data_IF_338129938197
#
_entry.id   IF_338129938197
#
_cell.length_a   1.000
_cell.length_b   1.000
_cell.length_c   1.000
_cell.angle_alpha   90.00
_cell.angle_beta   90.00
_cell.angle_gamma   90.00
#
_symmetry.space_group_name_H-M   'P 1'
#
loop_
_entity.id
_entity.type
_entity.pdbx_description
1 polymer ?
#
# COMPACT_ATOMS: atom_id res chain seq x y z
N UNK A 1 23.81 -25.92 1.76
CA UNK A 1 23.71 -24.87 0.65
C UNK A 1 22.90 -23.76 1.03
N UNK A 2 23.58 -22.18 0.58
CA UNK A 2 22.48 -21.00 1.60
C UNK A 2 22.65 -20.20 0.20
N UNK A 3 21.51 -19.09 0.55
CA UNK A 3 21.23 -18.03 -0.29
C UNK A 3 21.64 -16.51 -0.28
N UNK A 4 22.42 -15.94 -0.90
CA UNK A 4 23.20 -14.71 -0.23
C UNK A 4 22.19 -13.53 -1.46
N UNK A 5 20.94 -13.02 -1.03
CA UNK A 5 20.36 -12.27 -1.79
C UNK A 5 20.65 -10.76 -1.42
N UNK A 6 21.05 -9.58 -2.82
CA UNK A 6 21.47 -8.44 -2.72
C UNK A 6 20.92 -7.94 -1.81
N UNK A 7 21.07 -6.91 -0.78
CA UNK A 7 20.79 -6.03 0.13
C UNK A 7 19.90 -5.03 -0.56
N UNK A 8 19.73 -4.89 -1.62
CA UNK A 8 17.90 -3.95 -2.30
C UNK A 8 17.64 -5.30 -2.84
N UNK A 9 17.42 -6.12 -3.03
CA UNK A 9 16.55 -7.32 -3.32
C UNK A 9 16.04 -7.49 -1.86
N UNK A 10 16.52 -7.45 -1.26
CA UNK A 10 16.54 -7.92 0.56
C UNK A 10 15.24 -6.91 0.86
N UNK A 11 15.87 -5.31 1.19
CA UNK A 11 15.20 -4.75 1.46
C UNK A 11 13.81 -4.78 0.47
N UNK A 12 13.56 -4.82 -0.53
CA UNK A 12 12.63 -4.57 -1.29
C UNK A 12 11.34 -5.62 -1.18
N UNK A 13 11.85 -6.77 -0.60
CA UNK A 13 11.32 -8.46 -0.34
C UNK A 13 10.83 -7.96 1.29
N UNK A 14 11.52 -7.35 2.33
CA UNK A 14 11.20 -7.56 3.75
C UNK A 14 10.01 -5.85 3.64
N UNK A 15 10.29 -4.93 3.16
CA UNK A 15 8.87 -3.84 3.07
C UNK A 15 7.95 -4.17 2.32
N UNK A 16 7.74 -5.08 1.67
CA UNK A 16 6.94 -5.64 0.94
C UNK A 16 5.82 -6.56 1.84
N UNK A 17 6.72 -7.68 2.27
CA UNK A 17 6.27 -8.49 3.68
C UNK A 17 6.02 -7.80 4.76
N UNK A 18 6.03 -6.62 5.14
CA UNK A 18 5.69 -6.00 6.08
C UNK A 18 4.20 -5.48 5.79
N UNK A 19 4.64 -4.30 4.91
CA UNK A 19 3.02 -3.79 3.80
C UNK A 19 1.92 -4.97 3.81
N UNK A 20 2.40 -5.76 3.16
CA UNK A 20 1.79 -6.83 2.88
C UNK A 20 0.91 -7.27 4.21
N UNK A 21 1.70 -7.72 5.32
CA UNK A 21 1.52 -8.57 6.45
C UNK A 21 0.15 -7.38 7.11
N UNK A 22 0.35 -5.96 7.20
CA UNK A 22 -0.14 -5.06 7.50
C UNK A 22 -1.69 -5.19 6.88
N UNK A 23 -1.73 -5.15 6.10
CA UNK A 23 -3.10 -5.46 4.81
C UNK A 23 -3.89 -6.48 5.35
N UNK A 24 -3.06 -7.51 5.59
CA UNK A 24 -3.53 -9.00 5.41
C UNK A 24 -4.37 -8.66 7.16
N UNK A 25 -3.59 -8.52 7.76
CA UNK A 25 -3.75 -8.10 9.38
C UNK A 25 -5.00 -7.39 10.02
N UNK A 26 -4.62 -6.17 9.45
CA UNK A 26 -5.60 -5.01 10.54
C UNK A 26 -7.37 -4.83 9.98
N UNK A 27 -7.91 -6.30 9.09
CA UNK A 27 -9.09 -5.72 8.44
C UNK A 27 -9.96 -6.84 10.14
N UNK A 28 -8.49 -8.24 10.42
CA UNK A 28 -9.28 -8.79 11.55
C UNK A 28 -9.67 -8.19 12.58
N UNK A 29 -8.14 -7.45 13.28
CA UNK A 29 -8.24 -6.70 14.26
C UNK A 29 -9.16 -5.67 14.91
N UNK A 30 -9.62 -4.54 13.38
CA UNK A 30 -10.67 -3.87 13.24
C UNK A 30 -11.69 -4.75 14.06
N UNK A 31 -12.07 -5.74 13.23
CA UNK A 31 -13.38 -5.92 13.12
C UNK A 31 -13.88 -7.02 14.29
N UNK A 32 -12.41 -7.54 14.84
CA UNK A 32 -12.79 -7.99 16.53
C UNK A 32 -12.82 -6.52 17.51
N UNK A 33 -12.11 -5.68 17.32
CA UNK A 33 -12.25 -4.58 18.56
C UNK A 33 -13.82 -3.82 18.24
N UNK A 34 -14.31 -3.84 16.66
CA UNK A 34 -15.52 -2.95 16.57
C UNK A 34 -16.91 -4.00 17.49
N UNK A 35 -16.59 -5.38 17.51
CA UNK A 35 -17.48 -6.70 18.01
C UNK A 35 -17.48 -6.23 19.03
N UNK A 36 -16.38 -5.96 20.17
CA UNK A 36 -15.96 -5.71 21.19
C UNK A 36 -16.98 -4.07 21.91
N UNK A 37 -16.80 -3.29 20.68
CA UNK A 37 -17.15 -1.92 21.08
C UNK A 37 -18.75 -1.96 21.17
N UNK A 38 -19.48 -2.67 19.91
CA UNK A 38 -20.60 -3.34 20.04
C UNK A 38 -21.38 -3.77 21.07
N UNK A 39 -20.43 -5.20 21.56
CA UNK A 39 -20.87 -5.94 22.40
C UNK A 39 -20.97 -4.89 24.14
N UNK A 40 -19.70 -3.92 24.30
CA UNK A 40 -19.75 -3.07 25.34
C UNK A 40 -20.98 -1.87 25.33
N UNK A 41 -21.45 -1.33 24.11
CA UNK A 41 -22.59 -0.54 24.31
C UNK A 41 -23.73 -1.01 24.14
N UNK A 42 -24.24 -2.77 23.82
CA UNK A 42 -25.13 -3.42 24.34
C UNK A 42 -25.02 -3.32 25.47
N UNK A 43 -23.89 -3.84 26.73
CA UNK A 43 -24.22 -4.17 27.71
C UNK A 43 -24.39 -2.82 28.48
N UNK A 44 -23.82 -1.78 28.24
CA UNK A 44 -23.99 -0.44 29.26
C UNK A 44 -25.57 0.01 28.75
N UNK A 45 -26.09 -0.68 27.66
CA UNK A 45 -27.66 0.05 27.15
C UNK A 45 -28.35 -1.05 28.26
N UNK A 46 -27.96 -2.27 28.25
CA UNK A 46 -29.04 -3.12 29.14
C UNK A 46 -28.77 -2.58 30.53
N UNK A 47 -27.54 -1.95 31.06
CA UNK A 47 -27.43 -2.03 32.79
C UNK A 47 -28.58 -0.83 32.71
N UNK A 48 -28.58 0.31 32.15
CA UNK A 48 -28.93 1.40 32.82
C UNK A 48 -30.60 1.35 32.00
N UNK A 49 -31.07 0.33 31.39
CA UNK A 49 -32.25 0.47 30.95
C UNK A 49 -32.96 -0.78 32.39
N UNK A 50 -32.79 -1.26 33.31
CA UNK A 50 -33.13 -1.79 34.25
C UNK A 50 -34.83 -2.56 33.65
N UNK A 51 -34.52 -2.99 32.26
CA UNK A 51 -35.92 -3.64 31.87
C UNK A 51 -36.54 -2.90 30.83
N UNK A 52 -36.30 -1.13 31.35
CA UNK A 52 -37.20 -0.38 30.28
C UNK A 52 -36.73 -0.15 29.06
N UNK A 53 -37.34 -0.26 28.00
CA UNK A 53 -37.08 -0.56 26.38
C UNK A 53 -36.78 1.10 25.62
N UNK A 54 -37.39 2.00 26.49
CA UNK A 54 -37.17 3.61 25.88
C UNK A 54 -35.70 3.85 26.56
N UNK A 55 -35.31 3.69 27.86
CA UNK A 55 -33.67 4.25 28.05
C UNK A 55 -32.96 3.22 27.48
N UNK A 56 -33.34 1.89 27.26
CA UNK A 56 -32.39 0.77 26.98
C UNK A 56 -31.99 1.58 25.27
N UNK A 57 -33.32 1.77 24.60
CA UNK A 57 -33.15 2.69 23.24
C UNK A 57 -32.07 3.80 23.10
N UNK A 58 -32.48 4.85 23.74
CA UNK A 58 -31.94 6.19 24.20
C UNK A 58 -30.68 6.03 24.66
N UNK A 59 -30.27 5.57 25.33
CA UNK A 59 -28.50 4.77 25.91
C UNK A 59 -27.98 4.30 25.01
N UNK A 60 -28.27 3.28 24.10
CA UNK A 60 -27.87 2.40 22.61
C UNK A 60 -27.58 3.35 21.41
N UNK A 61 -28.58 4.33 21.26
CA UNK A 61 -28.78 5.59 20.51
C UNK A 61 -27.40 6.76 20.32
N UNK A 62 -26.93 6.34 21.97
CA UNK A 62 -26.51 7.66 22.43
C UNK A 62 -24.79 7.26 22.22
N UNK A 63 -24.62 5.67 22.49
CA UNK A 63 -23.34 5.21 22.79
C UNK A 63 -22.67 4.76 21.37
N UNK A 64 -23.56 4.44 20.16
CA UNK A 64 -23.20 3.52 18.80
C UNK A 64 -22.38 4.48 18.02
N UNK A 65 -22.21 5.96 18.14
CA UNK A 65 -21.63 6.66 17.83
C UNK A 65 -19.94 6.20 17.93
N UNK A 66 -19.98 5.54 19.41
CA UNK A 66 -18.28 5.06 19.29
C UNK A 66 -18.16 3.90 18.28
N UNK A 67 -18.86 3.18 18.21
CA UNK A 67 -18.79 2.24 17.23
C UNK A 67 -18.58 2.49 15.48
N UNK A 68 -19.35 3.79 15.34
CA UNK A 68 -19.35 4.32 13.73
C UNK A 68 -17.88 4.87 13.98
N UNK A 69 -17.26 5.69 14.84
CA UNK A 69 -16.40 6.48 14.87
C UNK A 69 -14.87 5.25 14.31
N UNK A 70 -15.25 3.53 14.57
CA UNK A 70 -14.05 2.70 14.52
C UNK A 70 -14.19 2.48 12.48
N UNK A 71 -15.44 3.18 11.70
CA UNK A 71 -15.11 3.58 10.04
C UNK A 71 -14.37 3.85 10.16
N UNK A 72 -14.17 4.92 10.69
CA UNK A 72 -13.63 6.27 10.57
C UNK A 72 -12.04 5.89 10.27
N UNK A 73 -11.84 5.27 11.21
CA UNK A 73 -10.47 4.85 11.54
C UNK A 73 -9.94 3.53 10.40
N UNK A 74 -10.84 2.71 9.49
CA UNK A 74 -10.94 1.82 8.38
C UNK A 74 -10.07 3.33 7.33
N UNK A 75 -11.29 4.32 7.26
CA UNK A 75 -10.85 5.00 6.59
C UNK A 75 -9.17 5.54 6.45
N UNK A 76 -8.89 6.21 7.62
CA UNK A 76 -7.73 6.61 7.81
C UNK A 76 -6.46 5.22 7.58
N UNK A 77 -6.97 4.24 8.30
CA UNK A 77 -5.49 3.36 7.80
C UNK A 77 -5.13 2.87 6.22
N UNK A 78 -6.51 2.98 6.05
CA UNK A 78 -6.58 2.39 4.11
C UNK A 78 -5.93 3.77 3.69
N UNK A 79 -5.76 4.79 4.25
CA UNK A 79 -5.36 6.43 3.67
C UNK A 79 -3.56 6.25 3.79
N UNK A 80 -3.40 5.87 5.10
CA UNK A 80 -1.97 5.80 5.69
C UNK A 80 -1.56 4.71 4.75
N UNK A 81 -2.06 3.39 4.82
CA UNK A 81 -1.52 2.15 3.79
C UNK A 81 -1.15 2.33 2.56
N UNK A 82 -2.09 3.35 1.77
CA UNK A 82 -1.88 3.59 0.62
C UNK A 82 -0.62 4.67 -0.01
N UNK A 83 -0.37 5.52 1.42
CA UNK A 83 0.46 6.82 1.36
C UNK A 83 2.19 6.00 1.54
N UNK A 84 1.78 4.80 2.20
CA UNK A 84 3.40 3.97 2.76
C UNK A 84 3.54 3.35 1.70
N UNK A 85 2.91 2.44 1.32
CA UNK A 85 2.56 1.97 -0.29
C UNK A 85 3.50 2.96 -1.52
N UNK A 86 2.47 3.73 -1.80
CA UNK A 86 3.37 5.07 -2.76
C UNK A 86 4.79 4.79 -2.17
N UNK A 87 5.51 5.48 -0.83
CA UNK A 87 6.82 5.81 -0.41
C UNK A 87 7.42 5.16 -0.26
N UNK A 88 7.62 3.64 -0.19
CA UNK A 88 7.98 2.44 -0.52
C UNK A 88 8.40 2.25 -1.92
N UNK A 89 7.73 2.44 -2.94
CA UNK A 89 7.77 2.33 -4.25
C UNK A 89 8.96 3.64 -4.69
N UNK A 90 8.36 4.87 -4.30
CA UNK A 90 8.99 6.01 -4.73
C UNK A 90 10.69 6.11 -3.98
N UNK A 91 10.57 5.79 -2.60
CA UNK A 91 11.77 5.93 -1.93
C UNK A 91 13.02 4.99 -2.51
N UNK A 92 12.32 3.72 -3.23
CA UNK A 92 12.85 2.46 -3.86
C UNK A 92 13.53 2.85 -4.77
N UNK A 93 12.84 3.66 -6.30
CA UNK A 93 12.95 4.16 -7.10
C UNK A 93 14.55 5.34 -7.05
N UNK A 94 14.20 6.13 -5.97
CA UNK A 94 15.11 7.02 -5.87
C UNK A 94 16.42 6.25 -5.20
N UNK A 95 16.43 5.17 -4.56
CA UNK A 95 17.59 4.82 -3.89
C UNK A 95 18.27 4.11 -5.53
N UNK A 96 17.84 3.14 -6.07
CA UNK A 96 18.00 2.62 -7.68
C UNK A 96 18.54 3.33 -8.09
N UNK A 97 17.89 4.64 -8.97
CA UNK A 97 18.39 5.83 -9.80
C UNK A 97 19.63 6.40 -9.25
N UNK A 98 19.99 7.02 -8.25
CA UNK A 98 21.18 7.25 -7.18
C UNK A 98 22.67 5.90 -7.66
N UNK A 99 21.91 4.87 -7.43
CA UNK A 99 23.00 3.92 -7.40
C UNK A 99 23.44 3.40 -9.10
N UNK A 100 22.81 4.00 -9.60
CA UNK A 100 23.06 3.17 -11.33
C UNK A 100 23.08 4.72 -11.85
N UNK A 101 23.10 6.01 -11.14
CA UNK A 101 23.75 7.39 -11.62
C UNK A 101 22.61 7.66 -12.98
N UNK A 102 21.24 7.83 -12.62
CA UNK A 102 20.32 7.83 -13.21
C UNK A 102 19.65 9.63 -12.78
N UNK A 103 19.36 10.46 -13.57
CA UNK A 103 18.92 11.89 -12.87
C UNK A 103 17.75 11.95 -12.30
N UNK A 104 16.58 10.88 -12.85
CA UNK A 104 15.32 10.83 -12.47
C UNK A 104 14.88 9.16 -12.38
N UNK A 105 13.94 9.02 -11.01
CA UNK A 105 13.41 7.81 -10.67
C UNK A 105 13.08 7.44 -11.78
N UNK A 106 12.77 7.31 -12.85
CA UNK A 106 11.78 6.85 -13.69
C UNK A 106 12.39 5.19 -14.26
N UNK A 107 11.12 4.54 -14.25
CA UNK A 107 11.70 3.10 -14.43
C UNK A 107 12.20 2.60 -16.09
N UNK A 108 11.68 3.40 -17.07
CA UNK A 108 12.15 3.19 -17.95
C UNK A 108 13.48 3.74 -18.42
N UNK A 109 13.80 4.60 -17.65
CA UNK A 109 15.09 5.48 -17.85
C UNK A 109 16.27 4.70 -16.92
N UNK A 110 16.08 3.85 -15.26
CA UNK A 110 16.88 3.25 -14.76
C UNK A 110 16.73 1.63 -15.90
N UNK A 111 15.75 1.12 -16.54
CA UNK A 111 16.39 0.61 -17.45
C UNK A 111 16.89 0.13 -18.59
N UNK A 112 16.64 1.58 -19.41
CA UNK A 112 17.20 1.94 -20.61
C UNK A 112 19.44 2.12 -20.39
N UNK A 113 19.17 2.66 -18.78
CA UNK A 113 20.77 2.90 -18.74
C UNK A 113 21.83 1.02 -18.84
N UNK A 114 21.03 0.02 -18.59
CA UNK A 114 20.91 -1.37 -19.23
C UNK A 114 21.14 -2.11 -20.34
N UNK A 115 20.47 -0.74 -21.39
CA UNK A 115 19.78 -1.32 -22.50
C UNK A 115 18.98 -2.69 -22.64
N UNK A 116 18.38 -2.75 -21.45
CA UNK A 116 16.74 -2.97 -21.21
C UNK A 116 15.72 -2.14 -21.38
N UNK A 117 14.93 -2.93 -21.61
CA UNK A 117 13.62 -2.52 -21.89
C UNK A 117 12.49 -3.63 -20.65
N UNK A 118 11.37 -3.01 -20.38
CA UNK A 118 10.47 -3.68 -19.39
C UNK A 118 9.44 -3.74 -20.86
N UNK A 119 8.59 -4.97 -20.54
CA UNK A 119 7.49 -5.11 -20.60
C UNK A 119 5.92 -4.61 -20.45
N UNK A 120 5.53 -5.06 -21.63
CA UNK A 120 4.45 -4.15 -21.67
C UNK A 120 2.99 -4.28 -20.01
N UNK A 121 3.56 -4.97 -19.56
CA UNK A 121 2.88 -5.40 -18.03
C UNK A 121 3.81 -4.17 -16.95
N UNK A 122 4.72 -4.30 -16.73
CA UNK A 122 5.51 -3.33 -16.29
C UNK A 122 5.46 -1.91 -16.46
N UNK A 123 5.28 -1.60 -17.92
CA UNK A 123 4.74 -0.56 -18.23
C UNK A 123 3.48 0.38 -17.85
N UNK A 124 2.30 -0.92 -17.85
CA UNK A 124 1.43 -0.29 -17.36
C UNK A 124 1.08 0.10 -16.23
N UNK A 125 1.99 -0.88 -15.48
CA UNK A 125 2.27 -0.41 -13.88
C UNK A 125 2.45 0.80 -13.60
N UNK A 126 3.64 1.24 -14.16
CA UNK A 126 4.61 2.56 -13.95
C UNK A 126 3.69 3.36 -14.27
N UNK A 127 3.23 3.59 -15.61
CA UNK A 127 2.14 4.08 -15.85
C UNK A 127 0.94 4.24 -14.84
N UNK A 128 0.03 3.18 -14.76
CA UNK A 128 -1.10 3.47 -13.36
C UNK A 128 -0.47 4.33 -12.29
N UNK A 129 0.86 3.59 -11.66
CA UNK A 129 1.02 4.26 -10.58
C UNK A 129 1.00 5.83 -10.90
N UNK A 130 1.85 6.01 -11.89
CA UNK A 130 2.12 7.82 -12.19
C UNK A 130 1.07 8.50 -12.23
N UNK A 131 -0.03 7.99 -12.74
CA UNK A 131 -0.97 8.79 -13.78
C UNK A 131 -2.07 8.66 -12.55
N UNK A 132 -2.45 7.27 -11.80
CA UNK A 132 -3.74 7.51 -11.16
C UNK A 132 -3.34 7.56 -9.64
N UNK A 133 -1.79 6.43 -8.93
CA UNK A 133 -1.81 6.24 -7.69
C UNK A 133 -1.39 7.51 -7.35
N UNK A 134 -0.09 8.01 -7.48
CA UNK A 134 0.74 9.40 -7.35
C UNK A 134 -0.65 10.93 -7.09
N UNK A 135 -1.08 10.95 -8.13
CA UNK A 135 -2.09 12.11 -8.02
C UNK A 135 -3.22 12.01 -6.49
N UNK A 136 -3.64 10.43 -6.30
CA UNK A 136 -4.96 10.39 -5.20
C UNK A 136 -3.82 10.07 -4.29
N UNK A 137 -2.65 9.77 -3.95
CA UNK A 137 -1.58 10.29 -2.74
C UNK A 137 -1.44 11.24 -2.45
N UNK A 138 -0.97 12.47 -3.45
CA UNK A 138 -1.02 13.92 -3.53
C UNK A 138 -1.95 14.36 -2.66
N UNK A 139 -3.36 14.35 -3.08
CA UNK A 139 -4.68 14.57 -2.85
C UNK A 139 -4.67 14.39 -1.04
N UNK A 140 -4.33 13.11 -0.67
CA UNK A 140 -4.22 12.62 0.65
C UNK A 140 -3.43 13.59 1.76
N UNK A 141 -2.11 13.51 1.52
CA UNK A 141 -0.76 14.04 1.87
C UNK A 141 -1.34 15.37 1.97
N UNK A 142 -1.84 16.61 1.03
CA UNK A 142 -1.97 17.68 1.07
C UNK A 142 -3.38 18.76 1.19
N UNK A 143 -4.55 17.53 1.69
CA UNK A 143 -5.72 17.94 1.30
C UNK A 143 -6.67 17.63 2.48
N UNK A 144 -6.28 18.31 3.94
CA UNK A 144 -6.88 17.94 5.10
C UNK A 144 -8.22 18.72 4.78
N UNK A 145 -8.89 19.33 3.55
CA UNK A 145 -9.66 20.15 3.34
C UNK A 145 -10.74 19.33 2.53
N UNK A 146 -10.32 18.64 1.19
CA UNK A 146 -11.04 17.96 0.31
C UNK A 146 -11.10 18.88 -0.87
N UNK A 147 -10.24 19.74 -1.19
CA UNK A 147 -10.45 20.65 -2.13
C UNK A 147 -8.90 20.05 -3.23
N UNK A 148 -9.50 19.87 -4.21
CA UNK A 148 -8.22 19.36 -4.97
C UNK A 148 -7.31 20.79 -5.56
N UNK A 149 -6.10 20.57 -5.37
CA UNK A 149 -4.71 21.16 -5.63
C UNK A 149 -5.22 21.90 -6.72
N UNK A 150 -4.94 23.68 -7.06
CA UNK A 150 -5.29 23.84 -8.25
C UNK A 150 -3.73 23.59 -9.42
N UNK A 151 -2.83 23.62 -8.51
CA UNK A 151 -1.79 22.84 -9.13
C UNK A 151 -1.90 21.23 -9.52
N UNK A 152 -1.83 21.12 -10.61
CA UNK A 152 -2.22 20.35 -11.76
C UNK A 152 -3.63 18.99 -11.42
N UNK A 153 -4.60 20.04 -11.33
CA UNK A 153 -6.03 19.71 -10.72
C UNK A 153 -6.56 18.91 -11.96
N UNK A 154 -6.38 19.10 -13.16
CA UNK A 154 -6.76 18.32 -14.35
C UNK A 154 -6.29 16.74 -14.06
N UNK A 155 -4.83 16.80 -13.70
CA UNK A 155 -4.26 15.43 -13.59
C UNK A 155 -5.02 14.67 -12.35
N UNK A 156 -5.67 15.22 -11.15
CA UNK A 156 -6.06 14.71 -9.94
C UNK A 156 -7.29 14.67 -10.16
N UNK A 157 -8.44 15.42 -11.14
CA UNK A 157 -9.77 15.20 -11.68
C UNK A 157 -9.65 13.74 -12.33
N UNK A 158 -8.79 13.61 -13.06
CA UNK A 158 -8.89 12.50 -14.07
C UNK A 158 -8.36 11.37 -13.66
N UNK A 159 -7.44 11.18 -12.33
CA UNK A 159 -7.09 9.87 -11.48
C UNK A 159 -8.58 9.84 -10.70
N UNK A 160 -9.36 10.44 -9.78
CA UNK A 160 -9.95 10.31 -9.30
C UNK A 160 -11.57 10.26 -9.84
N UNK A 161 -11.68 10.30 -10.97
CA UNK A 161 -12.53 9.68 -11.92
C UNK A 161 -12.42 8.54 -12.45
N UNK A 162 -11.42 8.13 -12.58
CA UNK A 162 -11.13 6.75 -13.20
C UNK A 162 -11.16 5.63 -11.79
N UNK A 163 -10.57 6.37 -10.64
CA UNK A 163 -10.84 5.64 -9.48
C UNK A 163 -12.25 5.01 -8.98
N UNK A 164 -13.19 6.24 -9.07
CA UNK A 164 -14.62 6.55 -8.84
C UNK A 164 -15.03 5.37 -9.58
N UNK A 165 -15.17 5.10 -11.16
CA UNK A 165 -15.25 3.89 -11.75
C UNK A 165 -15.00 2.97 -11.62
N UNK A 166 -13.92 2.53 -11.39
CA UNK A 166 -13.20 1.53 -11.08
C UNK A 166 -13.84 1.00 -9.63
N UNK A 167 -14.50 1.67 -8.81
CA UNK A 167 -14.69 1.68 -7.64
C UNK A 167 -13.79 1.21 -6.28
N UNK A 168 -12.60 1.63 -6.81
CA UNK A 168 -11.34 1.93 -5.80
C UNK A 168 -11.56 2.44 -4.88
N UNK A 169 -12.19 3.75 -4.73
CA UNK A 169 -12.55 4.57 -3.83
C UNK A 169 -14.01 5.16 -3.66
N UNK A 170 -14.34 6.00 -2.87
CA UNK A 170 -15.58 6.60 -3.11
C UNK A 170 -15.71 8.19 -2.82
N UNK A 171 -16.67 8.76 -3.00
CA UNK A 171 -16.24 10.56 -2.58
C UNK A 171 -17.55 10.93 -2.30
N UNK A 172 -17.87 11.47 -1.45
CA UNK A 172 -18.50 12.27 -0.82
C UNK A 172 -18.60 13.61 -0.10
N UNK A 173 -19.55 14.69 -1.10
CA UNK A 173 -19.23 16.30 -0.97
C UNK A 173 -18.00 16.11 -1.22
N UNK A 174 -16.93 15.70 -2.19
CA UNK A 174 -16.00 16.64 -2.24
C UNK A 174 -14.87 15.63 -1.70
N UNK A 175 -15.11 14.84 -0.37
CA UNK A 175 -14.16 14.38 -0.07
C UNK A 175 -14.22 12.67 0.25
N UNK A 176 -13.10 12.32 -0.13
CA UNK A 176 -12.76 10.54 -0.47
C UNK A 176 -13.44 9.99 1.54
N UNK A 177 -14.56 9.11 1.55
CA UNK A 177 -14.60 8.45 1.96
C UNK A 177 -14.59 7.19 2.31
N UNK A 178 -14.20 6.25 1.17
CA UNK A 178 -13.30 5.09 1.35
C UNK A 178 -12.37 5.04 0.54
N UNK A 179 -11.28 4.08 0.78
CA UNK A 179 -10.37 3.35 -0.25
C UNK A 179 -10.47 1.98 -0.61
N UNK A 180 -10.86 1.25 -1.33
CA UNK A 180 -11.01 -0.50 -1.02
C UNK A 180 -9.13 -0.76 -0.80
N UNK A 181 -9.47 -2.10 0.21
CA UNK A 181 -8.37 -2.12 0.21
C UNK A 181 -7.48 -3.41 -0.97
N UNK A 182 -8.23 -3.92 -1.46
CA UNK A 182 -8.09 -4.61 -2.24
C UNK A 182 -7.26 -3.85 -3.89
N UNK A 183 -7.75 -2.63 -3.96
CA UNK A 183 -7.29 -1.42 -4.79
C UNK A 183 -5.41 -1.28 -4.12
N UNK A 184 -5.64 -1.01 -3.07
CA UNK A 184 -4.28 -1.06 -2.14
C UNK A 184 -2.78 -2.10 -2.50
N UNK A 185 -3.48 -3.04 -2.22
CA UNK A 185 -2.83 -4.59 -2.44
C UNK A 185 -2.52 -4.50 -3.78
N UNK A 186 -3.19 -4.83 -4.91
CA UNK A 186 -2.87 -4.61 -6.12
C UNK A 186 -1.97 -3.25 -6.53
N UNK A 187 -2.01 -2.52 -6.18
CA UNK A 187 -0.74 -1.46 -6.05
C UNK A 187 0.25 -1.99 -5.81
N UNK A 188 0.71 -1.91 -4.45
CA UNK A 188 1.39 -3.07 -4.15
C UNK A 188 2.59 -3.76 -4.81
N UNK A 189 1.34 -4.96 -5.16
CA UNK A 189 1.43 -6.28 -5.52
C UNK A 189 2.59 -5.74 -7.16
N UNK A 190 1.94 -4.65 -7.58
CA UNK A 190 2.24 -3.93 -9.00
C UNK A 190 3.74 -3.34 -8.83
N UNK A 191 4.15 -2.45 -7.74
CA UNK A 191 4.96 -1.72 -7.64
C UNK A 191 5.88 -2.97 -7.27
N UNK A 192 5.46 -3.80 -6.04
CA UNK A 192 7.08 -4.63 -5.96
C UNK A 192 7.40 -5.74 -7.11
N UNK A 193 6.55 -6.17 -7.82
CA UNK A 193 7.13 -6.59 -9.62
C UNK A 193 7.94 -5.76 -10.25
N UNK A 194 7.49 -4.74 -10.01
CA UNK A 194 8.55 -3.62 -11.22
C UNK A 194 9.62 -3.20 -10.46
N UNK A 195 9.74 -3.37 -9.27
CA UNK A 195 10.73 -2.97 -8.46
C UNK A 195 11.80 -4.14 -8.70
N UNK A 196 11.29 -5.22 -8.48
CA UNK A 196 12.15 -6.82 -8.65
C UNK A 196 12.46 -6.81 -9.90
N UNK A 197 12.03 -6.29 -10.71
CA UNK A 197 12.43 -6.59 -12.81
C UNK A 197 13.72 -5.29 -12.52
N UNK A 198 13.60 -4.08 -11.98
CA UNK A 198 14.49 -2.68 -11.98
C UNK A 198 16.18 -3.55 -11.59
N UNK A 199 15.17 -3.73 -9.76
CA UNK A 199 16.69 -4.78 -9.83
C UNK A 199 17.48 -6.06 -9.94
N UNK A 200 16.49 -6.11 -11.05
CA UNK A 200 17.14 -7.92 -11.70
C UNK A 200 17.98 -7.20 -13.11
N UNK A 201 17.48 -5.83 -13.80
CA UNK A 201 18.30 -5.03 -14.55
C UNK A 201 19.43 -4.60 -14.14
N UNK A 202 19.43 -4.20 -13.20
CA UNK A 202 20.52 -3.64 -12.68
C UNK A 202 21.16 -4.51 -12.20
N UNK A 203 21.50 -5.95 -11.92
CA UNK A 203 21.85 -6.82 -11.98
C UNK A 203 22.15 -7.16 -10.28
N UNK A 204 21.17 -6.85 -9.35
CA UNK A 204 21.33 -7.15 -8.03
C UNK A 204 20.71 -8.81 -7.80
N UNK A 205 21.18 -9.53 -8.09
CA UNK A 205 20.97 -11.22 -8.21
C UNK A 205 20.81 -11.67 -6.86
N UNK A 206 20.32 -12.64 -6.50
CA UNK A 206 20.67 -13.80 -5.66
C UNK A 206 21.26 -14.95 -5.94
N UNK A 207 22.37 -15.06 -5.17
CA UNK A 207 23.43 -16.30 -5.40
C UNK A 207 23.38 -17.14 -4.30
N UNK A 208 22.91 -18.83 -4.86
CA UNK A 208 23.22 -19.95 -4.07
C UNK A 208 24.37 -20.45 -3.69
N UNK A 209 25.04 -20.55 -2.82
CA UNK A 209 26.42 -20.90 -2.46
C UNK A 209 26.21 -22.84 -1.84
N UNK A 210 26.73 -23.28 -2.14
CA UNK A 210 27.06 -24.47 -1.41
C UNK A 210 28.08 -25.27 -1.92
N UNK A 211 28.98 -26.65 -1.36
CA UNK A 211 29.82 -27.36 -1.70
C UNK A 211 29.63 -27.89 -2.91
N UNK A 212 30.85 -28.09 -3.77
CA UNK A 212 30.86 -29.11 -5.02
C UNK A 212 31.87 -29.81 -4.56
N UNK A 213 31.68 -31.46 -5.04
CA UNK A 213 32.62 -32.29 -4.80
C UNK A 213 34.28 -31.82 -5.25
N UNK A 214 34.53 -32.30 -4.31
CA UNK A 214 36.44 -32.02 -3.61
C UNK A 214 36.71 -30.30 -3.36
N UNK A 215 35.66 -29.40 -3.30
CA UNK A 215 36.16 -27.89 -2.61
C UNK A 215 35.56 -28.30 -1.30
N UNK A 216 36.63 -27.71 -0.73
CA UNK A 216 36.68 -27.68 0.83
C UNK A 216 35.77 -26.59 1.62
N UNK A 217 35.24 -25.15 0.51
CA UNK A 217 35.02 -24.13 0.36
C UNK A 217 33.60 -24.48 -0.46
N UNK A 218 32.32 -23.28 0.08
CA UNK A 218 31.23 -23.03 -0.62
C UNK A 218 31.69 -22.51 -1.78
N UNK A 219 31.02 -22.50 -2.86
CA UNK A 219 31.18 -21.73 -4.41
C UNK A 219 29.53 -21.53 -4.47
N UNK A 220 29.40 -20.51 -5.39
CA UNK A 220 28.56 -19.90 -6.40
C UNK A 220 28.02 -21.43 -7.30
N UNK A 221 26.79 -21.51 -7.35
CA UNK A 221 26.27 -22.82 -7.70
C UNK A 221 25.20 -22.34 -9.03
N UNK A 222 24.44 -21.54 -8.46
CA UNK A 222 23.38 -21.13 -9.52
C UNK A 222 22.98 -19.16 -8.73
N UNK A 223 23.08 -18.34 -9.47
CA UNK A 223 22.10 -16.71 -9.81
C UNK A 223 20.82 -16.47 -10.45
N UNK A 224 20.08 -16.22 -9.90
CA UNK A 224 18.84 -15.41 -10.21
C UNK A 224 18.34 -14.21 -9.94
#
# INVERSE_FOLDING_TARGET
MIAITHPIKQMINSQYGFLSSMLDRFPSLLNEWIKKQEEEVEQLAREYAEGDYEVYRDTYNSEISRVDSCYDEELLFNQAMLIMVYSYYESTLLRLSKEVQVDSPRPSLIANKFNATLDDELIRISEFVFNKVEPLRDQLCHNNSGTLFEKNKERAEASINFLLQKKYISVYEGRITSINRDFIKKVLDGEHKLLLKLAEICGYKTILYGYKDGLDSMVPLKSW
#
